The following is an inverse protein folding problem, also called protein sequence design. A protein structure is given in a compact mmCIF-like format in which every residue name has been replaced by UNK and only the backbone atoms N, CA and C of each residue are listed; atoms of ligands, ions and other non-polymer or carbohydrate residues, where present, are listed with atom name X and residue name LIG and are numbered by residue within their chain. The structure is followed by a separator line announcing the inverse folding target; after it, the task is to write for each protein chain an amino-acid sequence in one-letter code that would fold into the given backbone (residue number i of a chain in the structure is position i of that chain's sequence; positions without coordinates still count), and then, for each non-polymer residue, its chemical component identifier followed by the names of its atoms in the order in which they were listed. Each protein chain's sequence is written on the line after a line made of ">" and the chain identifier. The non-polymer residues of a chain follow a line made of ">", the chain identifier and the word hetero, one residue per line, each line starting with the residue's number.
data_IF_722409831992
#
_entry.id   IF_722409831992
#
_cell.length_a   1.000
_cell.length_b   1.000
_cell.length_c   1.000
_cell.angle_alpha   90.00
_cell.angle_beta   90.00
_cell.angle_gamma   90.00
#
_symmetry.space_group_name_H-M   'P 1'
#
loop_
_entity.id
_entity.type
_entity.pdbx_description
1 polymer ?
#
# COMPACT_ATOMS: atom_id res chain seq x y z
N UNK A 1 -18.58 -8.31 10.99
CA UNK A 1 -18.61 -6.59 10.86
C UNK A 1 -19.14 -6.51 10.23
N UNK A 2 -20.14 -5.21 9.93
CA UNK A 2 -20.98 -4.55 9.08
C UNK A 2 -20.61 -3.93 7.59
N UNK A 3 -21.14 -3.73 6.22
CA UNK A 3 -20.28 -2.48 5.74
C UNK A 3 -20.09 -1.92 6.07
N UNK A 4 -20.87 -0.85 6.27
CA UNK A 4 -20.75 0.39 6.74
C UNK A 4 -19.17 0.62 7.92
N UNK A 5 -19.30 -0.25 8.93
CA UNK A 5 -17.82 -0.12 9.72
C UNK A 5 -16.63 -0.56 9.00
N UNK A 6 -16.79 -1.36 8.05
CA UNK A 6 -15.02 -1.57 7.27
C UNK A 6 -15.16 -0.43 6.22
N UNK A 7 -16.05 -0.03 5.49
CA UNK A 7 -16.21 0.64 4.04
C UNK A 7 -14.60 1.23 3.66
N UNK A 8 -14.70 2.35 5.11
CA UNK A 8 -13.70 3.24 4.53
C UNK A 8 -12.05 2.68 4.83
N UNK A 9 -12.41 1.47 5.61
CA UNK A 9 -10.79 1.06 5.76
C UNK A 9 -10.85 0.03 4.29
N UNK A 10 -11.57 -0.93 4.12
CA UNK A 10 -11.22 -1.29 2.67
C UNK A 10 -10.82 0.12 1.61
N UNK A 11 -11.46 0.77 1.29
CA UNK A 11 -10.87 2.02 0.70
C UNK A 11 -9.23 2.48 1.09
N UNK A 12 -9.33 2.84 2.10
CA UNK A 12 -7.90 2.96 2.42
C UNK A 12 -7.26 2.13 2.12
N UNK A 13 -6.82 1.00 2.30
CA UNK A 13 -6.28 -0.25 1.41
C UNK A 13 -5.80 -0.29 -0.25
N UNK A 14 -7.47 0.08 -0.59
CA UNK A 14 -7.42 0.29 -2.39
C UNK A 14 -6.68 1.53 -2.81
N UNK A 15 -6.28 2.53 -1.70
CA UNK A 15 -6.11 3.93 -1.89
C UNK A 15 -4.35 4.03 -1.19
N UNK A 16 -4.21 3.88 -0.31
CA UNK A 16 -2.98 4.08 0.43
C UNK A 16 -1.67 3.38 -0.64
N UNK A 17 -1.78 2.20 -0.84
CA UNK A 17 -0.27 1.56 -1.81
C UNK A 17 -0.37 2.50 -2.63
N UNK A 18 -0.56 3.34 -3.83
CA UNK A 18 -0.17 3.83 -4.53
C UNK A 18 0.22 5.34 -4.12
N UNK A 19 -1.17 6.05 -3.09
CA UNK A 19 -0.56 7.42 -2.69
C UNK A 19 0.49 7.48 -1.63
N UNK A 20 0.91 6.64 -0.87
CA UNK A 20 1.58 7.22 -0.17
C UNK A 20 3.11 5.91 -0.68
N UNK A 21 2.56 4.42 -0.89
CA UNK A 21 3.53 3.75 -1.36
C UNK A 21 4.54 3.76 -2.69
N UNK A 22 3.71 4.41 -4.10
CA UNK A 22 4.29 3.89 -5.37
C UNK A 22 4.53 5.71 -5.42
N UNK A 23 3.95 6.56 -4.95
CA UNK A 23 4.14 8.08 -5.45
C UNK A 23 5.67 8.48 -4.75
N UNK A 24 5.54 8.21 -3.02
CA UNK A 24 7.12 7.99 -2.96
C UNK A 24 8.57 8.03 -3.07
N UNK A 25 8.09 5.96 -3.53
CA UNK A 25 8.86 5.50 -4.61
C UNK A 25 9.53 6.16 -5.64
N UNK A 26 8.53 6.51 -6.29
CA UNK A 26 8.85 7.28 -7.43
C UNK A 26 9.56 8.34 -7.53
N UNK A 27 9.10 9.69 -6.61
CA UNK A 27 9.96 10.75 -6.07
C UNK A 27 11.53 10.42 -5.96
N UNK A 28 11.67 9.22 -5.20
CA UNK A 28 13.04 8.84 -4.81
C UNK A 28 13.86 8.30 -6.16
N UNK A 29 13.03 7.30 -6.67
CA UNK A 29 13.73 6.97 -7.75
C UNK A 29 14.16 8.23 -8.66
N UNK A 30 13.48 8.73 -8.96
CA UNK A 30 14.04 10.02 -9.94
C UNK A 30 15.08 11.16 -9.41
N UNK A 31 15.10 11.13 -7.70
CA UNK A 31 16.13 12.39 -7.11
C UNK A 31 17.43 11.11 -7.19
N UNK A 32 17.32 10.07 -7.65
CA UNK A 32 18.76 9.60 -7.65
C UNK A 32 18.89 8.86 -8.90
N UNK A 33 18.46 9.48 -10.29
CA UNK A 33 18.00 9.19 -11.53
C UNK A 33 18.13 7.65 -11.97
N UNK A 34 17.48 7.13 -11.09
CA UNK A 34 17.17 5.80 -11.48
C UNK A 34 15.96 5.77 -12.49
N UNK A 35 15.49 6.16 -14.02
CA UNK A 35 14.68 5.91 -14.85
C UNK A 35 13.94 4.04 -14.55
N UNK A 36 14.94 3.34 -15.46
CA UNK A 36 13.73 2.15 -15.17
C UNK A 36 14.40 0.79 -14.34
N UNK A 37 14.13 0.92 -12.89
CA UNK A 37 14.03 0.12 -11.41
C UNK A 37 13.21 -0.79 -12.24
N UNK A 38 13.83 -2.45 -11.85
CA UNK A 38 12.68 -3.33 -12.62
C UNK A 38 11.16 -3.24 -11.29
N UNK A 39 10.39 -4.10 -12.24
CA UNK A 39 8.71 -4.16 -11.64
C UNK A 39 9.27 -4.64 -9.55
N UNK A 40 10.32 -5.24 -9.70
CA UNK A 40 10.33 -6.09 -8.09
C UNK A 40 10.83 -4.54 -7.30
N UNK A 41 12.01 -3.88 -7.57
CA UNK A 41 12.27 -3.05 -6.90
C UNK A 41 11.23 -1.80 -6.61
N UNK A 42 10.44 -1.37 -7.64
CA UNK A 42 9.30 -0.71 -8.05
C UNK A 42 8.57 -1.25 -6.73
N UNK A 43 8.26 -2.65 -6.58
CA UNK A 43 7.02 -2.69 -5.93
C UNK A 43 7.51 -3.37 -4.12
N UNK A 44 8.92 -2.99 -3.99
CA UNK A 44 9.38 -3.81 -2.43
C UNK A 44 9.56 -2.12 -2.24
N UNK A 45 10.25 -1.06 -2.71
CA UNK A 45 9.80 0.07 -2.79
C UNK A 45 8.57 0.83 -2.21
N UNK A 46 7.98 0.62 -3.27
CA UNK A 46 6.28 0.91 -2.94
C UNK A 46 6.40 0.13 -1.22
N UNK A 47 6.30 -0.98 -0.66
CA UNK A 47 5.77 -1.32 -0.03
C UNK A 47 6.75 -0.71 1.07
N UNK A 48 7.89 -0.94 1.28
CA UNK A 48 8.87 0.33 2.01
C UNK A 48 8.15 1.41 2.48
N UNK A 49 8.02 2.20 1.83
CA UNK A 49 6.72 3.65 2.01
C UNK A 49 5.38 3.00 2.47
N UNK A 50 4.84 2.29 2.21
CA UNK A 50 3.15 2.13 2.79
C UNK A 50 3.39 1.67 4.01
N UNK A 51 4.61 0.47 4.24
CA UNK A 51 4.81 0.28 5.32
C UNK A 51 4.80 1.07 7.05
N UNK A 52 5.29 2.27 6.36
CA UNK A 52 5.21 3.80 7.39
C UNK A 52 4.18 4.14 7.96
N UNK A 53 3.19 3.85 7.25
CA UNK A 53 2.00 3.66 7.42
C UNK A 53 1.41 2.84 8.37
N UNK A 54 2.04 1.91 8.66
CA UNK A 54 1.76 0.72 10.13
C UNK A 54 1.04 1.22 11.75
N UNK A 55 1.99 2.41 11.77
CA UNK A 55 1.26 3.10 13.39
C UNK A 55 0.09 3.20 13.33
N UNK A 56 -0.88 4.18 11.54
CA UNK A 56 -1.87 4.14 11.76
C UNK A 56 -3.04 3.27 11.38
N UNK A 57 -2.66 2.07 11.43
CA UNK A 57 -2.97 0.62 10.79
C UNK A 57 -3.46 -0.01 12.20
N UNK A 58 -2.44 0.16 13.29
CA UNK A 58 -2.22 -0.29 14.78
C UNK A 58 -2.87 0.28 15.71
N UNK A 59 -3.23 2.12 15.41
CA UNK A 59 -3.94 2.83 16.20
C UNK A 59 -5.44 2.62 17.23
N UNK A 60 -5.99 1.73 16.35
CA UNK A 60 -7.20 1.01 17.08
C UNK A 60 -6.81 1.07 18.49
N UNK A 61 -8.24 1.28 19.78
CA UNK A 61 -7.80 0.37 21.00
C UNK A 61 -7.79 -0.93 21.30
N UNK A 62 -7.06 -1.51 22.02
CA UNK A 62 -6.60 -2.51 22.62
C UNK A 62 -7.99 -3.95 23.25
N UNK A 63 -9.46 -2.93 23.21
CA UNK A 63 -10.65 -3.71 23.85
C UNK A 63 -11.27 -4.46 23.10
N UNK A 64 -12.48 -5.03 23.67
CA UNK A 64 -12.81 -5.89 22.56
C UNK A 64 -14.18 -5.22 21.67
N UNK A 65 -14.45 -3.99 21.56
CA UNK A 65 -15.10 -3.05 20.88
C UNK A 65 -14.33 -3.23 19.50
N UNK A 66 -13.29 -3.00 19.70
CA UNK A 66 -12.33 -2.55 18.32
C UNK A 66 -11.66 -4.47 18.06
N UNK A 67 -12.18 -5.28 18.59
CA UNK A 67 -11.39 -6.60 18.00
C UNK A 67 -11.26 -6.54 16.98
N UNK A 68 -12.98 -6.83 16.29
CA UNK A 68 -13.12 -7.02 14.96
C UNK A 68 -12.45 -6.21 14.00
N UNK A 69 -12.60 -4.73 14.09
CA UNK A 69 -12.11 -3.82 13.15
C UNK A 69 -10.40 -4.42 13.21
N UNK A 70 -9.90 -4.18 14.44
CA UNK A 70 -8.33 -4.81 14.03
C UNK A 70 -7.93 -5.76 13.31
N UNK A 71 -8.71 -6.72 13.38
CA UNK A 71 -8.49 -7.96 12.62
C UNK A 71 -8.77 -8.27 10.97
N UNK A 72 -9.85 -6.89 10.81
CA UNK A 72 -10.20 -6.83 9.51
C UNK A 72 -8.81 -5.88 9.08
N UNK A 73 -8.58 -5.04 9.62
CA UNK A 73 -7.31 -3.98 8.98
C UNK A 73 -6.15 -5.29 8.94
N UNK A 74 -5.56 -6.12 9.69
CA UNK A 74 -4.50 -6.89 10.06
C UNK A 74 -4.67 -8.29 8.38
N UNK A 75 -6.05 -8.69 8.19
CA UNK A 75 -6.16 -9.19 7.37
C UNK A 75 -6.06 -8.99 6.20
N UNK A 76 -6.36 -7.47 5.97
CA UNK A 76 -6.66 -6.44 4.54
C UNK A 76 -5.07 -5.85 4.43
N UNK A 77 -4.34 -5.34 5.90
CA UNK A 77 -3.12 -5.27 5.13
C UNK A 77 -2.08 -6.37 4.60
N UNK A 78 -2.30 -7.57 5.40
CA UNK A 78 -1.26 -9.01 4.60
C UNK A 78 -2.05 -9.11 3.62
N UNK A 79 -2.78 -9.01 3.01
CA UNK A 79 -3.47 -9.15 1.77
C UNK A 79 -2.82 -8.03 0.68
N UNK A 80 -2.68 -7.17 0.78
CA UNK A 80 -2.38 -6.25 0.29
C UNK A 80 -1.02 -6.44 0.01
N UNK A 81 -0.02 -6.28 1.26
CA UNK A 81 1.47 -6.62 0.99
C UNK A 81 1.80 -7.50 0.20
N UNK A 82 0.89 -8.72 0.09
CA UNK A 82 0.81 -9.89 -0.76
C UNK A 82 0.87 -9.34 -2.40
N UNK A 83 -0.17 -8.91 -2.40
CA UNK A 83 -0.73 -8.44 -3.84
C UNK A 83 0.30 -7.42 -4.41
N UNK A 84 1.04 -6.97 -3.89
CA UNK A 84 2.05 -5.75 -4.09
C UNK A 84 3.02 -6.58 -4.57
N UNK A 85 3.70 -7.20 -3.87
CA UNK A 85 4.92 -7.87 -4.28
C UNK A 85 4.88 -9.26 -5.32
N UNK A 86 3.70 -9.64 -5.22
CA UNK A 86 2.87 -10.62 -5.93
C UNK A 86 3.02 -10.03 -7.65
N UNK A 87 2.99 -8.77 -7.49
CA UNK A 87 1.99 -8.03 -8.75
C UNK A 87 1.04 -8.39 -9.38
N UNK A 88 0.12 -8.23 -8.36
CA UNK A 88 -1.53 -8.77 -8.54
C UNK A 88 -2.34 -7.22 -8.39
N UNK A 89 -1.59 -6.39 -7.58
CA UNK A 89 -1.94 -5.35 -7.30
C UNK A 89 -2.16 -4.46 -8.65
N UNK A 90 -3.56 -4.31 -9.46
CA UNK A 90 -3.05 -3.71 -10.55
C UNK A 90 -2.89 -1.94 -11.05
N UNK A 91 -3.34 -1.38 -9.83
CA UNK A 91 -2.82 0.05 -9.83
C UNK A 91 -1.59 0.50 -9.48
N UNK A 92 -0.74 -0.39 -8.58
CA UNK A 92 1.09 -0.57 -8.80
C UNK A 92 1.44 -0.59 -10.09
N UNK A 93 0.97 -1.37 -10.39
CA UNK A 93 1.69 -2.03 -11.78
C UNK A 93 1.47 -0.95 -12.98
N UNK A 94 -0.01 -0.20 -13.11
CA UNK A 94 -0.09 1.26 -13.46
C UNK A 94 0.64 2.10 -13.21
N UNK A 95 1.25 2.12 -12.16
CA UNK A 95 1.95 3.61 -11.72
C UNK A 95 3.40 3.05 -11.89
N UNK A 96 4.18 2.02 -12.14
CA UNK A 96 5.03 1.44 -12.18
C UNK A 96 5.21 1.67 -13.85
N UNK A 97 4.10 1.33 -14.83
CA UNK A 97 4.00 1.33 -16.12
C UNK A 97 4.63 3.32 -16.66
N UNK A 98 3.43 3.79 -16.07
CA UNK A 98 3.75 5.60 -16.08
C UNK A 98 4.91 6.04 -15.43
N UNK A 99 5.37 5.37 -14.42
CA UNK A 99 6.99 5.59 -14.15
C UNK A 99 8.14 5.49 -15.43
N UNK A 100 7.72 4.68 -15.39
CA UNK A 100 8.66 4.15 -16.48
C UNK A 100 8.52 4.92 -18.26
N UNK A 101 7.48 5.26 -18.51
CA UNK A 101 6.54 6.05 -20.04
C UNK A 101 7.09 7.58 -19.93
N UNK A 102 6.62 7.72 -18.58
CA UNK A 102 7.15 9.09 -18.15
C UNK A 102 8.87 10.03 -17.45
N UNK A 103 9.65 8.74 -17.87
CA UNK A 103 10.84 9.13 -16.88
C UNK A 103 11.95 8.89 -18.16
#
# INVERSE_FOLDING_TARGET
>A
MRNDERYEIQRAFDLLPHVIGASWASVEFRMKGIKKPTREEFREKTLEYLKMAEPIFESYPKDEEFDAIRKYIDFRKKEEYEKIIAGLNKEIEKRYDRYVDYG
#
